data_IF_118919841196
#
_entry.id   IF_118919841196
#
_cell.length_a   1.000
_cell.length_b   1.000
_cell.length_c   1.000
_cell.angle_alpha   90.00
_cell.angle_beta   90.00
_cell.angle_gamma   90.00
#
_symmetry.space_group_name_H-M   'P 1'
#
loop_
_entity.id
_entity.type
_entity.pdbx_description
1 polymer ?
#
# COMPACT_ATOMS: atom_id res chain seq x y z
N UNK A 1 -7.59 -67.69 17.67
CA UNK A 1 -9.03 -67.32 17.18
C UNK A 1 -9.08 -66.03 18.08
N UNK A 2 -8.55 -64.79 17.51
CA UNK A 2 -8.89 -64.05 17.02
C UNK A 2 -10.17 -62.79 17.55
N UNK A 3 -9.62 -61.97 18.60
CA UNK A 3 -10.34 -60.62 18.63
C UNK A 3 -10.55 -60.05 17.76
N UNK A 4 -11.84 -59.88 17.10
CA UNK A 4 -12.07 -58.77 15.82
C UNK A 4 -11.73 -57.64 16.10
N UNK A 5 -11.16 -56.72 16.01
CA UNK A 5 -10.50 -55.55 15.67
C UNK A 5 -11.11 -54.08 15.15
N UNK A 6 -11.44 -53.48 16.43
CA UNK A 6 -11.84 -52.01 16.09
C UNK A 6 -11.92 -51.36 14.37
N UNK A 7 -13.10 -51.49 14.06
CA UNK A 7 -13.01 -49.91 13.10
C UNK A 7 -14.83 -49.96 12.67
N UNK A 8 -14.83 -48.86 13.44
CA UNK A 8 -16.28 -48.30 13.25
C UNK A 8 -16.54 -46.88 12.68
N UNK A 9 -16.27 -46.79 11.77
CA UNK A 9 -16.84 -45.68 10.31
C UNK A 9 -16.25 -44.21 11.25
N UNK A 10 -15.32 -43.64 11.38
CA UNK A 10 -15.19 -42.35 11.55
C UNK A 10 -15.89 -41.85 10.27
N UNK A 11 -16.40 -41.31 9.43
CA UNK A 11 -15.89 -40.69 7.92
C UNK A 11 -16.90 -39.64 8.11
N UNK A 12 -16.96 -38.89 8.76
CA UNK A 12 -17.94 -37.79 8.81
C UNK A 12 -16.96 -36.47 9.09
N UNK A 13 -15.28 -36.80 9.42
CA UNK A 13 -14.59 -35.86 9.99
C UNK A 13 -13.12 -34.84 8.90
N UNK A 14 -13.73 -35.44 7.73
CA UNK A 14 -12.69 -35.60 6.63
C UNK A 14 -12.88 -34.44 5.78
N UNK A 15 -14.52 -33.59 6.06
CA UNK A 15 -15.30 -32.95 5.13
C UNK A 15 -14.63 -30.99 5.29
N UNK A 16 -13.88 -30.83 6.34
CA UNK A 16 -13.30 -29.79 6.83
C UNK A 16 -12.31 -29.11 6.73
N UNK A 17 -11.65 -30.08 5.77
CA UNK A 17 -10.07 -29.67 5.81
C UNK A 17 -9.48 -28.92 4.95
N UNK A 18 -10.77 -29.26 3.54
CA UNK A 18 -10.52 -28.09 2.26
C UNK A 18 -10.90 -26.48 2.51
N UNK A 19 -10.41 -25.74 3.56
CA UNK A 19 -10.78 -24.04 3.38
C UNK A 19 -10.45 -24.43 2.14
N UNK A 20 -10.97 -23.72 0.96
CA UNK A 20 -10.27 -23.44 -0.39
C UNK A 20 -10.20 -21.86 0.26
N UNK A 21 -8.79 -21.39 0.19
CA UNK A 21 -8.04 -20.08 -0.07
C UNK A 21 -8.84 -19.45 -1.32
N UNK A 22 -9.66 -18.80 -1.01
CA UNK A 22 -10.28 -17.61 -2.23
C UNK A 22 -9.43 -16.93 -2.67
N UNK A 23 -8.68 -17.50 -3.63
CA UNK A 23 -7.78 -16.25 -3.98
C UNK A 23 -8.25 -15.16 -4.49
N UNK A 24 -7.97 -14.10 -3.37
CA UNK A 24 -8.86 -12.62 -3.83
C UNK A 24 -8.82 -12.31 -5.21
N UNK A 25 -9.44 -12.33 -5.98
CA UNK A 25 -9.57 -11.60 -7.01
C UNK A 25 -8.70 -10.38 -7.33
N UNK A 26 -7.29 -10.45 -7.76
CA UNK A 26 -6.53 -9.24 -8.20
C UNK A 26 -7.34 -8.02 -8.76
N UNK A 27 -8.20 -7.03 -8.77
CA UNK A 27 -8.19 -6.01 -9.27
C UNK A 27 -7.45 -5.80 -10.24
N UNK A 28 -7.44 -5.75 -11.76
CA UNK A 28 -6.81 -5.48 -12.72
C UNK A 28 -7.31 -4.51 -13.62
N UNK A 29 -6.51 -3.22 -13.85
CA UNK A 29 -7.00 -2.13 -14.83
C UNK A 29 -6.76 -2.74 -16.15
N UNK A 30 -7.56 -2.01 -17.26
CA UNK A 30 -7.56 -2.71 -18.59
C UNK A 30 -6.91 -1.28 -19.13
N UNK A 31 -5.94 -1.61 -19.60
CA UNK A 31 -5.05 -0.11 -20.33
C UNK A 31 -5.68 0.39 -21.58
N UNK A 32 -6.48 -0.49 -22.41
CA UNK A 32 -6.69 0.11 -23.60
C UNK A 32 -7.83 0.96 -23.11
N UNK A 33 -8.12 0.70 -21.78
CA UNK A 33 -9.52 2.66 -21.99
C UNK A 33 -8.63 3.38 -21.68
N UNK A 34 -7.67 3.49 -21.59
CA UNK A 34 -6.94 5.15 -21.55
C UNK A 34 -6.01 5.16 -23.23
N UNK A 35 -6.73 4.34 -23.93
CA UNK A 35 -6.51 5.02 -25.85
C UNK A 35 -7.63 5.78 -26.12
N UNK A 36 -7.48 7.01 -25.84
CA UNK A 36 -8.99 7.94 -26.12
C UNK A 36 -8.66 7.94 -27.65
N UNK A 37 -7.45 8.15 -28.24
CA UNK A 37 -6.83 8.76 -29.84
C UNK A 37 -5.80 7.93 -30.15
N UNK A 38 -4.52 7.36 -29.33
CA UNK A 38 -3.64 6.79 -29.60
C UNK A 38 -3.14 6.30 -28.65
N UNK A 39 -2.26 5.02 -28.60
CA UNK A 39 -1.35 4.35 -28.01
C UNK A 39 -0.82 5.12 -26.76
N UNK A 40 -1.36 5.36 -25.47
CA UNK A 40 -0.70 5.87 -24.83
C UNK A 40 1.03 5.51 -24.08
N UNK A 41 1.14 4.65 -24.23
CA UNK A 41 2.71 3.89 -23.63
C UNK A 41 2.91 4.28 -22.06
N UNK A 42 1.11 4.28 -21.31
CA UNK A 42 1.29 4.82 -19.98
C UNK A 42 1.01 3.31 -19.35
N UNK A 43 2.21 3.25 -18.91
CA UNK A 43 2.18 1.81 -17.82
C UNK A 43 1.03 2.21 -16.47
N UNK A 44 0.09 1.59 -16.33
CA UNK A 44 -0.86 1.59 -15.06
C UNK A 44 -0.91 0.66 -14.06
N UNK A 45 -0.44 -0.89 -14.63
CA UNK A 45 -0.15 -1.65 -13.25
C UNK A 45 0.26 -1.40 -12.26
N UNK A 46 0.38 0.20 -11.90
CA UNK A 46 0.88 0.65 -10.18
C UNK A 46 -0.60 0.46 -9.69
N UNK A 47 -1.87 1.24 -10.52
CA UNK A 47 -3.19 1.19 -9.63
C UNK A 47 -4.02 -0.27 -9.74
N UNK A 48 -3.28 -1.55 -10.06
CA UNK A 48 -3.96 -2.84 -9.41
C UNK A 48 -3.94 -3.34 -7.84
N UNK A 49 -3.09 -2.43 -7.40
CA UNK A 49 -3.05 -2.47 -6.18
C UNK A 49 -3.48 -1.37 -4.92
N UNK A 50 -3.96 -1.49 -3.85
CA UNK A 50 -4.83 -0.53 -3.29
C UNK A 50 -3.88 0.40 -2.96
N UNK A 51 -4.24 1.66 -2.41
CA UNK A 51 -3.59 2.67 -1.82
C UNK A 51 -2.16 3.13 -2.93
N UNK A 52 -2.31 3.09 -4.12
CA UNK A 52 -1.07 3.23 -4.75
C UNK A 52 -1.30 4.62 -6.14
N UNK A 53 -0.95 5.62 -5.84
CA UNK A 53 -0.98 6.78 -6.46
C UNK A 53 0.83 7.09 -7.01
N UNK A 54 0.79 7.37 -8.11
CA UNK A 54 2.27 7.34 -8.85
C UNK A 54 2.67 8.81 -7.78
N UNK A 55 4.59 8.41 -7.98
CA UNK A 55 4.94 9.34 -7.84
C UNK A 55 5.07 10.55 -8.26
N UNK A 56 5.11 11.83 -7.81
CA UNK A 56 4.94 13.47 -8.42
C UNK A 56 4.72 14.51 -7.11
N UNK A 57 3.88 15.36 -7.96
CA UNK A 57 3.89 16.70 -7.26
C UNK A 57 2.28 16.47 -6.91
N UNK A 58 2.05 16.94 -5.65
CA UNK A 58 0.43 16.60 -5.42
C UNK A 58 0.38 18.13 -4.41
N UNK A 59 -0.77 18.99 -4.70
CA UNK A 59 -1.40 19.59 -3.73
C UNK A 59 -2.04 18.82 -2.51
N UNK A 60 -2.08 19.05 -1.26
CA UNK A 60 -2.06 18.09 0.02
C UNK A 60 -2.28 18.89 0.97
N UNK A 61 -3.39 18.58 1.97
CA UNK A 61 -3.21 19.24 3.49
C UNK A 61 -2.71 18.31 4.02
N UNK A 62 -1.14 19.16 5.05
CA UNK A 62 -0.88 18.57 5.83
C UNK A 62 -1.18 18.75 7.22
N UNK A 63 -1.85 17.58 7.83
CA UNK A 63 -2.14 17.51 9.43
C UNK A 63 -0.90 17.12 10.35
N UNK A 64 -0.82 17.85 11.48
CA UNK A 64 0.24 18.37 12.32
C UNK A 64 -0.51 17.10 13.60
N UNK A 65 -0.50 16.38 14.04
CA UNK A 65 -1.08 15.42 15.46
C UNK A 65 -2.90 15.36 15.12
N UNK A 66 -3.09 15.22 13.85
CA UNK A 66 -4.47 15.25 13.72
C UNK A 66 -4.98 16.86 13.61
N UNK A 67 -4.65 18.08 13.64
CA UNK A 67 -5.14 19.09 13.32
C UNK A 67 -4.20 19.64 11.90
N UNK A 68 -5.08 20.33 10.96
CA UNK A 68 -4.77 20.71 9.79
C UNK A 68 -3.99 21.96 10.01
N UNK A 69 -2.70 22.06 9.05
CA UNK A 69 -1.56 22.41 9.42
C UNK A 69 -1.99 24.05 8.01
N UNK A 70 -1.86 23.51 6.95
CA UNK A 70 -1.73 24.07 5.65
C UNK A 70 -1.66 23.39 4.53
N UNK A 71 -2.60 23.62 3.42
CA UNK A 71 -2.68 23.21 2.24
C UNK A 71 -0.96 23.11 0.86
N UNK A 72 -0.54 22.70 0.71
CA UNK A 72 1.03 22.90 0.47
C UNK A 72 0.89 21.71 -0.78
N UNK A 73 2.14 22.10 -1.93
CA UNK A 73 2.37 20.95 -3.10
C UNK A 73 3.77 20.66 -2.31
N UNK A 74 3.71 18.88 -2.29
CA UNK A 74 4.58 18.46 -1.68
C UNK A 74 5.20 17.29 -2.91
N UNK A 75 6.04 17.04 -2.96
CA UNK A 75 7.00 16.07 -4.06
C UNK A 75 6.78 14.87 -2.95
N UNK A 76 6.11 13.79 -3.80
CA UNK A 76 6.17 12.56 -3.23
C UNK A 76 6.41 11.69 -4.02
N UNK A 77 7.74 10.66 -3.62
CA UNK A 77 8.87 9.89 -4.13
C UNK A 77 8.60 8.62 -3.79
N UNK A 78 8.97 7.63 -4.68
CA UNK A 78 8.57 6.06 -4.18
C UNK A 78 10.69 5.30 -4.16
N UNK A 79 10.89 4.47 -2.99
CA UNK A 79 12.32 3.64 -3.25
C UNK A 79 12.43 2.69 -4.28
N UNK A 80 11.41 2.06 -4.43
CA UNK A 80 11.31 0.93 -5.54
C UNK A 80 9.65 0.85 -5.99
N UNK A 81 9.08 0.40 -7.06
CA UNK A 81 8.13 0.12 -7.81
C UNK A 81 6.56 -0.61 -6.66
N UNK A 82 7.69 -1.26 -5.38
CA UNK A 82 6.46 -1.69 -4.91
C UNK A 82 6.72 -1.11 -3.37
N UNK A 83 7.46 0.13 -3.23
CA UNK A 83 7.60 0.47 -2.04
C UNK A 83 6.10 1.57 -1.81
N UNK A 84 5.81 2.09 -0.65
CA UNK A 84 4.90 3.28 -0.58
C UNK A 84 5.27 4.85 -0.60
N UNK A 85 4.72 5.62 -1.30
CA UNK A 85 4.98 7.11 -1.52
C UNK A 85 5.56 7.68 -0.26
N UNK A 86 6.24 8.40 -0.28
CA UNK A 86 6.94 9.20 1.13
C UNK A 86 7.07 10.76 0.58
N UNK A 87 6.70 11.98 1.61
CA UNK A 87 6.64 13.05 1.13
C UNK A 87 8.42 13.29 1.02
N UNK A 88 8.96 13.76 -0.01
CA UNK A 88 9.85 14.65 -0.19
C UNK A 88 10.56 15.93 -0.15
N UNK A 89 10.67 16.61 1.08
CA UNK A 89 11.13 17.86 1.39
C UNK A 89 12.66 18.54 1.13
N UNK A 90 12.78 19.60 0.75
CA UNK A 90 13.99 19.87 0.42
C UNK A 90 14.63 20.39 1.24
N UNK A 91 14.15 21.18 2.13
CA UNK A 91 14.73 21.92 3.48
C UNK A 91 14.36 20.69 5.09
N UNK A 92 14.38 19.94 4.69
CA UNK A 92 13.90 18.98 5.71
C UNK A 92 14.13 19.62 7.54
N UNK A 93 15.40 20.55 7.76
CA UNK A 93 15.39 20.44 9.07
C UNK A 93 14.13 22.28 9.10
N UNK A 94 14.09 23.13 7.86
CA UNK A 94 13.52 24.10 8.26
C UNK A 94 12.19 24.02 8.31
N UNK A 95 11.59 22.93 7.17
CA UNK A 95 10.38 22.66 7.36
C UNK A 95 9.50 22.08 8.46
N UNK A 96 10.63 21.04 9.18
CA UNK A 96 10.12 20.93 10.37
C UNK A 96 10.21 21.18 11.41
N UNK A 97 11.20 22.22 11.96
CA UNK A 97 11.06 23.55 12.32
C UNK A 97 9.42 24.19 12.42
N UNK A 98 9.21 24.34 11.04
CA UNK A 98 7.89 25.29 10.64
C UNK A 98 6.59 24.53 11.27
N UNK A 99 6.51 22.99 11.30
CA UNK A 99 5.65 21.85 11.47
C UNK A 99 6.10 22.02 13.11
N UNK A 100 6.60 22.87 13.95
CA UNK A 100 7.30 22.55 15.57
C UNK A 100 7.63 21.71 15.89
N UNK A 101 8.42 20.97 15.06
CA UNK A 101 9.07 19.54 15.64
C UNK A 101 10.30 20.46 15.68
N UNK A 102 10.59 19.69 17.34
CA UNK A 102 11.98 19.85 18.01
C UNK A 102 13.54 19.28 17.29
N UNK A 103 13.55 20.07 16.42
CA UNK A 103 15.05 19.36 15.06
C UNK A 103 15.82 19.30 15.85
N UNK A 104 16.80 19.36 16.98
CA UNK A 104 17.52 19.62 17.72
C UNK A 104 17.77 18.29 18.75
N UNK A 105 16.71 17.71 18.72
CA UNK A 105 16.59 16.41 19.30
C UNK A 105 16.40 15.65 18.50
N UNK A 106 16.83 15.79 17.24
CA UNK A 106 16.76 14.83 15.98
C UNK A 106 18.28 14.06 15.47
N UNK A 107 18.89 13.18 16.29
CA UNK A 107 20.29 13.08 16.20
C UNK A 107 20.92 12.72 14.34
N UNK A 108 19.99 12.57 13.66
CA UNK A 108 19.60 12.10 12.29
C UNK A 108 19.76 13.20 11.26
N UNK A 109 19.62 14.63 12.26
CA UNK A 109 19.34 15.87 11.43
C UNK A 109 20.71 16.53 12.39
N UNK A 110 21.65 16.29 13.09
CA UNK A 110 22.82 16.86 13.72
C UNK A 110 23.72 16.63 12.60
#
# INVERSE_FOLDING_TARGET
MMTTRIKVGLTAGTCLIFSQSLMAEVSVFNPALLEIDHQSGVDIRQFNRANLMPPGFYSVDIFINGKMFERQDVTFVQDNPDADLHACFVAIKKTLTTFGVKVDALKSLQ
#
